data_IF_073062571114
#
_entry.id   IF_073062571114
#
_cell.length_a   1.000
_cell.length_b   1.000
_cell.length_c   1.000
_cell.angle_alpha   90.00
_cell.angle_beta   90.00
_cell.angle_gamma   90.00
#
_symmetry.space_group_name_H-M   'P 1'
#
loop_
_entity.id
_entity.type
_entity.pdbx_description
1 polymer ?
#
# COMPACT_ATOMS: atom_id res chain seq x y z
N UNK A 1 23.22 18.80 -0.78
CA UNK A 1 21.63 19.17 -0.72
C UNK A 1 21.07 17.92 -0.66
N UNK A 2 21.07 16.99 -0.13
CA UNK A 2 19.94 15.64 -0.10
C UNK A 2 18.69 16.58 0.00
N UNK A 3 17.95 16.26 -1.18
CA UNK A 3 16.21 16.53 -1.08
C UNK A 3 15.91 14.95 -0.05
N UNK A 4 15.92 15.40 0.71
CA UNK A 4 15.19 13.79 1.93
C UNK A 4 13.81 13.54 1.25
N UNK A 5 13.03 12.12 0.93
CA UNK A 5 11.98 12.03 0.73
C UNK A 5 11.17 12.48 1.75
N UNK A 6 10.44 13.33 1.16
CA UNK A 6 9.41 14.50 2.26
C UNK A 6 8.34 13.24 2.34
N UNK A 7 8.31 12.40 3.12
CA UNK A 7 7.33 11.59 3.89
C UNK A 7 6.35 12.42 3.78
N UNK A 8 4.71 12.77 3.26
CA UNK A 8 3.84 13.39 3.59
C UNK A 8 3.69 12.48 5.11
N UNK A 9 3.19 13.78 6.17
CA UNK A 9 3.17 13.20 7.59
C UNK A 9 1.56 12.70 7.45
N UNK A 10 1.19 11.89 7.74
CA UNK A 10 -0.47 11.35 8.14
C UNK A 10 -1.36 11.89 6.91
N UNK A 11 -1.21 11.38 5.41
CA UNK A 11 -2.49 11.45 4.79
C UNK A 11 -2.86 10.38 5.34
N UNK A 12 -4.08 10.33 5.96
CA UNK A 12 -5.45 9.28 6.50
C UNK A 12 -5.60 8.41 5.43
N UNK A 13 -5.62 7.07 5.62
CA UNK A 13 -6.12 6.37 4.38
C UNK A 13 -6.99 5.08 5.20
N UNK A 14 -7.70 4.51 4.38
CA UNK A 14 -8.58 3.04 4.63
C UNK A 14 -8.39 2.06 3.85
N UNK A 15 -8.22 0.79 4.72
CA UNK A 15 -8.48 -0.37 3.99
C UNK A 15 -9.62 -0.46 4.10
N UNK A 16 -10.14 -1.43 3.08
CA UNK A 16 -11.43 -2.20 2.93
C UNK A 16 -11.20 -3.93 2.31
N UNK A 17 -11.80 -4.53 2.73
CA UNK A 17 -11.96 -5.91 2.05
C UNK A 17 -13.39 -6.28 0.85
N UNK A 18 -12.59 -5.91 0.15
CA UNK A 18 -13.03 -5.99 -1.66
C UNK A 18 -13.47 -7.31 -2.15
N UNK A 19 -14.94 -7.62 -2.23
CA UNK A 19 -15.12 -8.77 -2.97
C UNK A 19 -14.97 -10.06 -2.11
N UNK A 20 -14.87 -9.88 -0.83
CA UNK A 20 -14.86 -10.91 0.12
C UNK A 20 -13.56 -11.64 0.38
N UNK A 21 -12.39 -10.99 -0.68
CA UNK A 21 -11.02 -11.79 -0.67
C UNK A 21 -9.64 -10.35 -0.33
N UNK A 22 -9.89 -9.75 -2.20
CA UNK A 22 -8.67 -8.54 -1.92
C UNK A 22 -8.83 -7.76 -1.04
N UNK A 23 -8.07 -7.00 -0.96
CA UNK A 23 -7.72 -5.76 0.41
C UNK A 23 -7.25 -4.33 -0.87
N UNK A 24 -8.28 -3.69 -0.88
CA UNK A 24 -7.91 -2.06 -1.15
C UNK A 24 -7.55 -0.77 -0.01
N UNK A 25 -6.36 -0.23 -0.52
CA UNK A 25 -6.51 1.05 0.11
C UNK A 25 -6.71 1.83 -0.61
N UNK A 26 -7.66 2.81 0.73
CA UNK A 26 -7.91 4.26 -0.37
C UNK A 26 -7.33 5.21 0.39
N UNK A 27 -6.66 6.38 -0.13
CA UNK A 27 -6.67 7.52 0.97
C UNK A 27 -7.21 8.66 0.67
N UNK A 28 -7.42 9.77 1.92
CA UNK A 28 -7.94 11.32 1.64
C UNK A 28 -8.04 12.06 0.70
N UNK A 29 -7.41 11.60 -0.15
CA UNK A 29 -6.62 12.53 -1.55
C UNK A 29 -7.59 12.41 -2.83
N UNK A 30 -8.23 11.28 -2.42
CA UNK A 30 -9.82 10.34 -3.48
C UNK A 30 -8.40 9.61 -4.88
N UNK A 31 -7.48 8.48 -3.39
CA UNK A 31 -6.68 7.58 -4.54
C UNK A 31 -6.63 6.33 -4.01
N UNK A 32 -6.76 5.65 -4.89
CA UNK A 32 -7.17 3.85 -4.22
C UNK A 32 -5.72 2.85 -4.94
N UNK A 33 -5.78 1.77 -4.26
CA UNK A 33 -4.75 0.68 -4.95
C UNK A 33 -5.40 -0.73 -4.29
N UNK A 34 -5.58 -1.45 -4.77
CA UNK A 34 -5.29 -2.80 -4.41
C UNK A 34 -4.01 -3.10 -4.12
N UNK A 35 -3.71 -3.70 -2.82
CA UNK A 35 -2.41 -4.47 -2.07
C UNK A 35 -2.47 -5.79 -2.01
N UNK A 36 -3.20 -6.23 -2.08
CA UNK A 36 -3.31 -7.53 -2.07
C UNK A 36 -4.62 -8.30 -2.66
N UNK A 37 -4.79 -9.55 -3.14
CA UNK A 37 -5.20 -10.29 -3.65
C UNK A 37 -6.28 -10.81 -2.89
N UNK A 38 -5.68 -11.01 -1.75
CA UNK A 38 -6.30 -11.45 -0.08
C UNK A 38 -5.89 -10.76 1.37
N UNK A 39 -5.60 -10.75 2.13
CA UNK A 39 -5.52 -9.99 3.36
C UNK A 39 -4.36 -11.14 3.67
N UNK A 40 -3.56 -11.92 3.60
CA UNK A 40 -2.47 -12.56 3.96
C UNK A 40 -1.22 -11.72 3.29
N UNK A 41 -1.81 -11.59 1.39
CA UNK A 41 -0.97 -11.12 0.94
C UNK A 41 -0.46 -9.55 0.99
N UNK A 42 -1.87 -8.98 1.45
CA UNK A 42 -1.88 -7.38 1.72
C UNK A 42 -0.93 -6.66 3.08
N UNK A 43 -0.81 -8.28 4.18
CA UNK A 43 -0.53 -7.67 5.72
C UNK A 43 1.19 -8.32 5.02
N UNK A 44 1.48 -8.91 4.42
CA UNK A 44 3.19 -9.22 3.79
C UNK A 44 3.13 -8.00 3.39
N UNK A 45 2.41 -6.90 2.60
CA UNK A 45 3.11 -5.81 1.74
C UNK A 45 3.69 -5.18 2.89
N UNK A 46 2.37 -4.87 4.09
CA UNK A 46 2.96 -3.96 4.80
C UNK A 46 3.22 -4.22 5.60
N UNK A 47 4.23 -5.57 6.05
CA UNK A 47 5.08 -5.85 6.46
C UNK A 47 6.79 -5.99 6.25
N UNK A 48 6.74 -6.30 4.95
CA UNK A 48 8.15 -6.38 4.57
C UNK A 48 8.79 -5.15 3.82
N UNK A 49 7.53 -4.32 2.80
CA UNK A 49 7.19 -3.26 2.06
C UNK A 49 6.38 -2.33 2.73
N UNK A 50 6.42 -1.38 3.60
CA UNK A 50 5.81 -0.38 4.30
C UNK A 50 5.90 0.84 3.21
N UNK A 51 7.09 1.15 2.59
CA UNK A 51 6.55 2.14 1.96
C UNK A 51 6.39 1.85 0.36
N UNK A 52 5.57 0.54 0.58
CA UNK A 52 5.04 0.77 -0.97
C UNK A 52 4.38 2.03 -1.36
N UNK A 53 3.69 2.55 -1.23
CA UNK A 53 3.16 3.98 -1.79
C UNK A 53 4.24 4.50 -2.47
N UNK A 54 4.98 4.69 -1.84
CA UNK A 54 6.48 5.19 -2.82
C UNK A 54 7.04 4.62 -3.97
N UNK A 55 6.78 3.48 -4.20
CA UNK A 55 7.25 2.56 -5.03
C UNK A 55 6.68 2.73 -6.58
N UNK A 56 5.94 3.73 -6.64
CA UNK A 56 5.95 4.68 -8.32
C UNK A 56 6.40 5.89 -8.41
N UNK A 57 7.54 5.93 -7.55
CA UNK A 57 8.49 7.01 -8.02
C UNK A 57 9.77 7.03 -8.18
N UNK A 58 10.42 7.35 -8.62
CA UNK A 58 11.76 7.55 -9.33
C UNK A 58 12.91 6.56 -8.58
N UNK A 59 12.49 6.17 -7.29
CA UNK A 59 13.70 5.85 -5.91
C UNK A 59 14.16 4.65 -6.40
N UNK A 60 15.24 3.71 -5.90
CA UNK A 60 14.97 2.75 -5.86
C UNK A 60 14.66 1.84 -4.98
N UNK A 61 14.47 0.45 -4.69
CA UNK A 61 13.59 0.11 -3.39
C UNK A 61 14.69 0.15 -2.60
N UNK A 62 15.75 -0.16 -2.63
CA UNK A 62 17.22 -0.51 -1.54
C UNK A 62 17.22 1.21 -0.75
N UNK A 63 16.85 2.04 -1.63
CA UNK A 63 17.19 3.27 -0.67
C UNK A 63 15.84 3.78 0.20
N UNK A 64 14.51 3.49 -0.69
CA UNK A 64 13.17 3.15 0.19
C UNK A 64 12.89 2.25 1.51
N UNK A 65 13.86 1.12 1.09
CA UNK A 65 13.90 0.33 2.48
C UNK A 65 15.12 1.14 3.16
N UNK A 66 16.19 1.52 3.14
CA UNK A 66 16.89 1.67 4.01
C UNK A 66 16.88 3.22 4.46
N UNK A 67 15.92 4.06 4.30
CA UNK A 67 15.09 5.33 4.62
C UNK A 67 14.21 4.81 5.47
N UNK A 68 13.38 3.98 5.50
CA UNK A 68 12.47 3.34 6.32
C UNK A 68 13.31 3.31 7.51
N UNK A 69 13.99 2.05 7.05
CA UNK A 69 15.34 1.21 8.56
C UNK A 69 15.46 2.31 9.70
N UNK A 70 16.20 3.67 8.43
CA UNK A 70 16.48 5.20 9.63
C UNK A 70 15.62 5.54 10.30
N UNK A 71 14.49 5.72 9.78
CA UNK A 71 13.26 6.47 10.52
C UNK A 71 12.95 5.18 11.75
N UNK A 72 12.62 4.19 11.50
CA UNK A 72 12.34 2.92 12.13
C UNK A 72 13.44 1.96 12.60
N UNK A 73 14.48 2.56 13.96
CA UNK A 73 15.64 1.27 13.63
C UNK A 73 15.60 0.23 14.20
N UNK A 74 14.30 -0.16 14.84
CA UNK A 74 13.39 -1.99 15.35
C UNK A 74 12.64 -2.51 14.53
N UNK A 75 12.32 -1.74 13.14
CA UNK A 75 11.45 -2.28 12.45
C UNK A 75 11.88 -3.67 12.02
N UNK A 76 13.01 -4.65 12.10
CA UNK A 76 13.47 -5.58 11.51
C UNK A 76 12.98 -6.59 12.77
N UNK A 77 13.36 -5.99 14.03
CA UNK A 77 12.86 -7.17 15.10
C UNK A 77 11.25 -7.05 14.74
N UNK A 78 10.98 -6.34 15.12
CA UNK A 78 9.09 -5.84 14.85
C UNK A 78 8.31 -6.54 14.22
N UNK A 79 8.95 -6.35 12.79
CA UNK A 79 8.33 -7.18 11.48
C UNK A 79 8.92 -8.82 12.13
N UNK A 80 9.94 -9.52 12.42
CA UNK A 80 10.01 -10.76 12.35
C UNK A 80 9.31 -11.20 13.37
N UNK A 81 8.97 -10.34 14.68
CA UNK A 81 8.09 -11.03 15.67
C UNK A 81 6.70 -11.28 15.08
N UNK A 82 6.22 -10.17 13.94
CA UNK A 82 4.60 -10.29 13.69
C UNK A 82 4.85 -11.54 12.27
N UNK A 83 6.09 -11.67 11.62
CA UNK A 83 5.40 -12.67 10.69
C UNK A 83 5.62 -13.99 11.57
N UNK A 84 6.05 -14.15 12.83
CA UNK A 84 6.17 -15.40 13.26
C UNK A 84 4.95 -15.80 14.00
N UNK A 85 4.33 -14.49 14.93
CA UNK A 85 3.29 -14.55 15.30
C UNK A 85 1.94 -14.90 14.47
N UNK A 86 1.82 -14.54 13.34
CA UNK A 86 1.05 -14.56 12.48
C UNK A 86 0.99 -16.08 11.46
N UNK A 87 1.94 -16.59 11.69
CA UNK A 87 2.48 -18.09 10.97
C UNK A 87 3.17 -17.55 9.52
N UNK A 88 3.31 -16.34 8.72
CA UNK A 88 3.43 -15.91 8.15
C UNK A 88 4.83 -16.52 7.30
N UNK A 89 5.08 -16.92 5.87
CA UNK A 89 6.31 -17.14 5.34
C UNK A 89 6.46 -16.28 3.73
N UNK A 90 6.52 -14.54 4.81
CA UNK A 90 6.67 -13.82 3.15
C UNK A 90 7.55 -14.25 1.54
N UNK A 91 7.35 -13.92 0.65
CA UNK A 91 8.15 -13.93 -0.20
C UNK A 91 9.21 -12.98 -0.42
N UNK A 92 10.42 -12.74 -1.06
CA UNK A 92 11.55 -12.32 -1.12
C UNK A 92 10.93 -10.53 -1.59
N UNK A 93 11.52 -9.61 -0.91
CA UNK A 93 10.91 -8.09 -1.22
C UNK A 93 10.67 -7.91 -2.69
N UNK A 94 11.11 -8.19 -3.77
CA UNK A 94 11.46 -8.66 -5.28
C UNK A 94 9.96 -8.98 -5.66
N UNK A 95 9.41 -10.10 -5.23
CA UNK A 95 8.05 -10.89 -5.41
C UNK A 95 7.53 -10.48 -4.82
N UNK A 96 7.36 -9.96 -3.70
CA UNK A 96 6.11 -9.14 -3.03
C UNK A 96 5.64 -7.48 -3.84
N UNK A 97 7.14 -6.59 -4.72
CA UNK A 97 6.77 -5.97 -5.44
C UNK A 97 6.20 -6.06 -6.50
N UNK A 98 6.76 -7.16 -7.23
CA UNK A 98 5.77 -7.99 -8.21
C UNK A 98 4.84 -7.82 -8.14
N UNK A 99 4.32 -8.96 -7.28
CA UNK A 99 3.00 -9.06 -6.97
C UNK A 99 1.61 -7.98 -6.78
N UNK A 100 2.47 -6.85 -5.84
CA UNK A 100 1.74 -5.91 -5.74
C UNK A 100 1.72 -4.86 -6.83
N UNK A 101 2.61 -4.92 -7.76
CA UNK A 101 2.31 -3.99 -8.82
C UNK A 101 1.29 -4.73 -9.82
N UNK A 102 1.21 -6.01 -10.31
CA UNK A 102 0.23 -7.15 -10.79
C UNK A 102 -1.19 -6.82 -10.18
N UNK A 103 -1.11 -6.90 -9.01
CA UNK A 103 -2.48 -6.81 -7.94
C UNK A 103 -3.08 -4.76 -8.33
N UNK A 104 -2.26 -4.11 -7.73
CA UNK A 104 -2.41 -3.10 -8.56
C UNK A 104 -3.15 -2.15 -9.57
N UNK A 105 -2.44 -2.98 -10.82
CA UNK A 105 -3.09 -3.23 -12.00
C UNK A 105 -4.40 -3.57 -12.24
N UNK A 106 -5.01 -4.23 -11.34
CA UNK A 106 -6.21 -4.49 -11.42
C UNK A 106 -7.59 -3.77 -10.96
N UNK A 107 -6.84 -2.65 -9.83
CA UNK A 107 -7.66 -1.92 -9.09
C UNK A 107 -8.41 -0.86 -10.17
N UNK A 108 -7.89 -0.79 -11.68
CA UNK A 108 -8.93 -0.54 -12.62
C UNK A 108 -9.23 -1.78 -13.55
N UNK A 109 -10.15 -1.28 -14.31
CA UNK A 109 -11.61 -1.42 -13.70
C UNK A 109 -12.64 -2.69 -12.75
N UNK A 110 -11.42 -3.29 -12.37
CA UNK A 110 -12.74 -4.29 -11.26
C UNK A 110 -13.02 -3.78 -9.96
N UNK A 111 -12.10 -2.64 -9.31
CA UNK A 111 -12.24 -2.48 -7.95
C UNK A 111 -12.32 -0.89 -7.62
N UNK A 112 -12.62 0.19 -8.60
CA UNK A 112 -12.85 1.58 -8.89
C UNK A 112 -13.40 2.51 -7.34
N UNK A 113 -13.00 2.81 -6.25
CA UNK A 113 -13.72 3.12 -5.61
C UNK A 113 -15.32 4.21 -6.12
N UNK A 114 -16.30 4.13 -5.62
CA UNK A 114 -17.20 5.42 -5.77
C UNK A 114 -17.37 5.64 -4.91
N UNK A 115 -17.05 7.04 -4.23
CA UNK A 115 -18.01 8.04 -3.32
C UNK A 115 -19.48 7.31 -3.50
N UNK A 116 -20.44 7.52 -2.37
CA UNK A 116 -21.97 7.25 -2.37
C UNK A 116 -22.22 8.35 -2.16
N UNK A 117 -22.73 9.56 -2.92
CA UNK A 117 -23.82 10.56 -2.66
C UNK A 117 -23.87 11.59 -1.25
N UNK A 118 -23.25 12.75 -1.24
CA UNK A 118 -23.69 13.26 0.03
C UNK A 118 -25.12 14.15 -0.70
N UNK A 119 -26.26 14.43 -0.05
CA UNK A 119 -27.07 15.27 -0.05
C UNK A 119 -27.20 16.30 -1.04
N UNK A 120 -26.28 17.06 -1.72
CA UNK A 120 -26.08 18.24 -2.58
C UNK A 120 -26.24 17.74 -3.79
N UNK A 121 -26.48 16.42 -3.95
CA UNK A 121 -26.27 15.80 -5.70
C UNK A 121 -25.51 15.47 -6.57
N UNK A 122 -24.05 16.27 -5.80
CA UNK A 122 -22.71 16.16 -6.71
C UNK A 122 -22.36 14.24 -6.76
N UNK A 123 -22.37 14.13 -8.08
CA UNK A 123 -21.85 12.61 -8.15
C UNK A 123 -20.10 12.92 -7.93
N UNK A 124 -19.89 12.39 -6.97
CA UNK A 124 -18.29 12.68 -6.86
C UNK A 124 -17.67 11.94 -8.01
N UNK A 125 -16.28 12.53 -8.12
CA UNK A 125 -15.46 11.87 -9.08
C UNK A 125 -15.17 10.70 -8.49
N UNK A 126 -14.38 9.14 -9.55
CA UNK A 126 -14.09 8.07 -9.27
C UNK A 126 -12.30 8.58 -8.77
N UNK A 127 -12.38 7.73 -7.73
CA UNK A 127 -10.88 7.71 -7.34
C UNK A 127 -9.93 7.16 -7.90
N UNK A 128 -8.73 7.77 -8.33
CA UNK A 128 -7.36 7.89 -9.25
C UNK A 128 -6.55 6.50 -8.77
N UNK A 129 -6.25 5.78 -9.29
CA UNK A 129 -4.78 4.46 -9.41
C UNK A 129 -3.86 5.00 -8.60
N UNK A 130 -3.10 4.70 -7.56
CA UNK A 130 -2.44 5.05 -7.11
C UNK A 130 -1.32 4.23 -7.69
N UNK A 131 -0.19 5.05 -8.24
CA UNK A 131 0.94 5.08 -9.59
C UNK A 131 2.07 3.94 -8.64
N UNK A 132 2.34 2.22 -9.00
CA UNK A 132 3.04 1.41 -8.45
C UNK A 132 3.78 0.48 -9.63
#
# INVERSE_FOLDING_TARGET
MHDRIRRPAGTGGTYFLCGGEAVLYADSEGSAALIGADLAEAVEVLLVCPYWRDLGGSWPVEELEQEYRDDLPDYDERRDRLISALGLTPPPVAEIVARLRATAARTEPEFVPTAVEREDGEVPLPYRVIGL
#
